data_IF_543863042556
#
_entry.id   IF_543863042556
#
_cell.length_a   1.000
_cell.length_b   1.000
_cell.length_c   1.000
_cell.angle_alpha   90.00
_cell.angle_beta   90.00
_cell.angle_gamma   90.00
#
_symmetry.space_group_name_H-M   'P 1'
#
loop_
_entity.id
_entity.type
_entity.pdbx_description
1 polymer ?
#
# COMPACT_ATOMS: atom_id res chain seq x y z
N UNK A 1 -12.73 10.05 -6.52
CA UNK A 1 -12.24 9.76 -7.60
C UNK A 1 -13.10 9.30 -8.56
N UNK A 2 -13.45 9.33 -9.24
CA UNK A 2 -14.60 9.03 -10.58
C UNK A 2 -14.21 7.60 -11.29
N UNK A 3 -14.92 6.87 -11.56
CA UNK A 3 -14.97 5.27 -12.32
C UNK A 3 -14.01 5.45 -12.81
N UNK A 4 -13.90 6.45 -14.00
CA UNK A 4 -12.67 6.62 -14.92
C UNK A 4 -11.50 6.92 -14.59
N UNK A 5 -11.27 7.62 -13.45
CA UNK A 5 -10.11 8.01 -12.79
C UNK A 5 -9.91 6.64 -11.98
N UNK A 6 -10.49 5.73 -11.08
CA UNK A 6 -9.83 4.69 -10.90
C UNK A 6 -9.68 4.06 -11.74
N UNK A 7 -9.92 3.69 -12.68
CA UNK A 7 -9.59 2.97 -14.23
C UNK A 7 -8.34 3.20 -14.43
N UNK A 8 -8.08 4.29 -14.74
CA UNK A 8 -7.05 5.08 -15.28
C UNK A 8 -5.88 4.65 -14.32
N UNK A 9 -6.12 4.68 -13.11
CA UNK A 9 -5.17 4.40 -12.03
C UNK A 9 -5.01 3.07 -12.00
N UNK A 10 -5.41 1.97 -11.64
CA UNK A 10 -5.19 1.10 -11.71
C UNK A 10 -5.02 0.10 -12.87
N UNK A 11 -5.40 0.78 -14.24
CA UNK A 11 -4.30 0.38 -15.00
C UNK A 11 -2.68 0.80 -15.17
N UNK A 12 -2.68 1.71 -14.63
CA UNK A 12 -1.25 2.46 -14.55
C UNK A 12 -0.37 1.71 -13.40
N UNK A 13 -1.08 0.65 -12.70
CA UNK A 13 -0.41 0.19 -11.88
C UNK A 13 -0.10 -1.05 -12.37
N UNK A 14 -1.27 -1.95 -13.18
CA UNK A 14 -0.97 -3.10 -13.94
C UNK A 14 -0.09 -2.79 -14.72
N UNK A 15 0.20 -1.80 -16.12
CA UNK A 15 1.02 -1.47 -16.88
C UNK A 15 2.41 -1.48 -16.16
N UNK A 16 2.45 -0.88 -14.47
CA UNK A 16 3.82 -0.42 -13.97
C UNK A 16 4.25 -1.89 -13.47
N UNK A 17 3.38 -2.97 -13.02
CA UNK A 17 3.89 -4.28 -13.00
C UNK A 17 4.10 -5.18 -14.00
N UNK A 18 3.44 -5.36 -15.58
CA UNK A 18 3.99 -5.89 -16.40
C UNK A 18 5.47 -5.39 -16.92
N UNK A 19 5.74 -4.09 -16.85
CA UNK A 19 6.98 -3.35 -17.00
C UNK A 19 8.26 -3.74 -16.52
N UNK A 20 7.62 -4.14 -15.19
CA UNK A 20 8.82 -4.63 -14.29
C UNK A 20 8.95 -3.22 -13.59
N UNK A 21 8.15 -1.77 -13.45
CA UNK A 21 8.48 -0.51 -12.86
C UNK A 21 8.11 -0.41 -11.74
N UNK A 22 7.32 -1.41 -11.46
CA UNK A 22 6.98 -1.06 -10.31
C UNK A 22 7.48 -1.66 -9.06
N UNK A 23 8.06 -3.15 -9.35
CA UNK A 23 8.63 -4.06 -8.43
C UNK A 23 10.36 -3.32 -8.25
N UNK A 24 10.85 -2.79 -9.21
CA UNK A 24 11.85 -1.58 -8.71
C UNK A 24 11.63 -0.88 -7.90
N UNK A 25 10.48 -0.16 -7.43
CA UNK A 25 9.91 0.92 -6.21
C UNK A 25 10.14 -0.16 -4.98
N UNK A 26 9.68 -1.46 -5.32
CA UNK A 26 9.58 -2.41 -4.06
C UNK A 26 11.38 -2.82 -3.65
N UNK A 27 11.76 -2.72 -4.37
CA UNK A 27 13.41 -2.78 -4.28
C UNK A 27 14.04 -2.16 -3.83
N UNK A 28 13.91 -0.60 -4.40
CA UNK A 28 14.57 0.40 -4.23
C UNK A 28 14.29 0.79 -2.30
N UNK A 29 12.70 0.60 -1.86
CA UNK A 29 12.20 0.93 -1.06
C UNK A 29 12.76 -0.51 0.39
N UNK A 30 13.29 -1.49 -0.18
CA UNK A 30 13.57 -2.35 0.71
C UNK A 30 14.93 -2.68 0.54
N UNK A 31 15.93 -2.23 -0.23
CA UNK A 31 17.36 -1.96 0.25
C UNK A 31 17.73 -1.25 1.13
N UNK A 32 18.73 -1.85 1.79
CA UNK A 32 19.19 -1.69 3.43
C UNK A 32 19.49 -0.21 3.22
N UNK A 33 20.35 0.29 2.21
CA UNK A 33 20.53 1.90 2.75
C UNK A 33 19.06 2.74 2.52
N UNK A 34 18.83 2.53 1.83
CA UNK A 34 17.35 3.43 1.04
C UNK A 34 15.95 3.03 2.36
N UNK A 35 16.23 1.54 2.82
CA UNK A 35 15.11 1.37 4.30
C UNK A 35 15.63 2.78 5.56
N UNK A 36 17.15 2.29 5.86
CA UNK A 36 17.74 2.77 6.73
C UNK A 36 17.44 4.74 6.02
N UNK A 37 17.40 5.33 5.07
CA UNK A 37 17.07 6.60 5.28
C UNK A 37 15.43 7.22 4.84
N UNK A 38 14.83 5.62 4.49
CA UNK A 38 13.27 5.92 4.53
C UNK A 38 13.03 5.95 5.87
N UNK A 39 13.41 5.09 7.37
CA UNK A 39 12.67 4.73 8.15
C UNK A 39 13.82 5.15 9.21
N UNK A 40 13.15 5.49 10.66
CA UNK A 40 14.08 5.51 11.79
C UNK A 40 14.85 6.77 12.13
N UNK A 41 14.48 7.69 10.68
CA UNK A 41 15.12 8.77 10.87
C UNK A 41 14.45 10.48 10.78
N UNK A 42 14.85 11.59 10.86
CA UNK A 42 14.27 12.86 10.95
C UNK A 42 14.32 12.68 8.86
N UNK A 43 14.82 12.25 7.72
CA UNK A 43 14.35 12.44 6.26
C UNK A 43 12.70 11.75 6.42
N UNK A 44 12.10 10.84 6.87
CA UNK A 44 10.97 9.59 6.89
C UNK A 44 9.89 10.37 6.37
N UNK A 45 9.38 11.83 6.39
CA UNK A 45 8.50 12.72 5.92
C UNK A 45 9.07 12.97 4.22
N UNK A 46 10.21 13.86 4.28
CA UNK A 46 10.60 14.00 2.82
C UNK A 46 11.21 12.77 2.05
N UNK A 47 11.55 11.66 2.37
CA UNK A 47 11.97 10.37 1.77
C UNK A 47 10.96 10.15 1.38
N UNK A 48 9.83 9.67 1.90
CA UNK A 48 8.26 9.23 1.23
C UNK A 48 7.52 10.28 0.41
N UNK A 49 7.80 11.41 0.48
CA UNK A 49 7.16 12.29 -0.30
C UNK A 49 8.12 12.37 -1.46
N UNK A 50 9.10 12.45 -1.54
CA UNK A 50 9.80 12.17 -2.51
C UNK A 50 9.72 10.77 -3.41
N UNK A 51 9.85 9.40 -3.02
CA UNK A 51 9.31 8.74 -3.52
C UNK A 51 7.72 8.47 -4.27
N UNK A 52 6.54 9.30 -3.75
CA UNK A 52 5.52 9.05 -4.09
C UNK A 52 5.47 10.05 -5.43
N UNK A 53 6.27 11.09 -5.21
CA UNK A 53 6.33 12.23 -6.14
C UNK A 53 6.99 11.17 -7.44
N UNK A 54 7.80 10.33 -7.44
CA UNK A 54 8.49 9.90 -8.72
C UNK A 54 8.01 8.75 -8.78
N UNK A 55 7.20 8.05 -7.54
CA UNK A 55 6.24 6.81 -8.33
C UNK A 55 5.32 7.60 -9.33
N UNK A 56 4.53 8.30 -8.59
CA UNK A 56 3.76 8.81 -9.82
C UNK A 56 4.52 9.33 -11.25
N UNK A 57 5.38 9.92 -10.91
CA UNK A 57 6.50 10.30 -12.43
C UNK A 57 5.98 9.15 -13.35
N UNK A 58 6.17 7.52 -12.18
CA UNK A 58 6.80 6.32 -13.47
C UNK A 58 5.55 6.14 -13.62
N UNK A 59 4.24 5.93 -12.66
CA UNK A 59 2.71 5.58 -13.69
C UNK A 59 2.58 6.84 -14.68
N UNK A 60 2.72 7.81 -14.47
CA UNK A 60 2.80 9.31 -16.16
C UNK A 60 3.44 8.42 -16.55
N UNK A 61 4.85 7.50 -16.80
CA UNK A 61 5.45 7.34 -17.95
C UNK A 61 5.23 5.96 -18.46
N UNK A 62 4.41 5.15 -17.56
CA UNK A 62 3.37 3.71 -18.20
C UNK A 62 2.91 4.36 -20.12
N UNK A 63 2.69 5.58 -20.45
CA UNK A 63 2.29 5.77 -21.22
C UNK A 63 1.06 7.07 -21.72
N UNK A 64 0.96 7.05 -22.99
CA UNK A 64 0.46 8.52 -23.30
C UNK A 64 -0.67 8.54 -22.31
N UNK A 65 -1.93 7.42 -22.17
CA UNK A 65 -3.39 7.41 -21.48
C UNK A 65 -3.13 7.59 -20.01
N UNK A 66 -1.85 7.72 -19.27
CA UNK A 66 -1.34 7.45 -17.96
C UNK A 66 -0.98 9.13 -17.51
N UNK A 67 -0.65 9.89 -18.57
CA UNK A 67 0.03 11.26 -18.59
C UNK A 67 -0.84 11.86 -17.53
N UNK A 68 -1.96 12.17 -16.62
CA UNK A 68 -2.70 12.66 -16.21
C UNK A 68 -3.17 12.26 -15.03
N UNK A 69 -2.39 11.04 -14.04
CA UNK A 69 -2.58 9.78 -13.14
C UNK A 69 -2.17 10.75 -11.44
N UNK A 70 -2.80 10.59 -10.97
CA UNK A 70 -2.64 10.89 -9.50
C UNK A 70 -2.46 9.53 -8.86
N UNK A 71 -1.23 9.83 -7.92
CA UNK A 71 -1.46 9.05 -6.82
C UNK A 71 -2.84 9.43 -5.39
N UNK A 72 -3.47 8.49 -5.54
CA UNK A 72 -4.27 8.76 -4.41
C UNK A 72 -4.03 9.36 -3.37
N UNK A 73 -4.73 9.26 -2.24
CA UNK A 73 -4.58 9.24 -0.65
C UNK A 73 -5.89 8.01 -0.04
N UNK A 74 -5.24 7.15 1.11
CA UNK A 74 -5.99 6.74 1.92
C UNK A 74 -6.77 7.37 3.24
N UNK A 75 -7.87 7.82 3.29
CA UNK A 75 -8.41 8.60 4.27
C UNK A 75 -9.07 7.73 5.44
N UNK A 76 -7.57 7.29 6.73
CA UNK A 76 -8.25 5.81 7.16
C UNK A 76 -8.86 6.69 8.69
N UNK A 77 -9.37 7.72 8.61
CA UNK A 77 -9.96 8.48 9.64
C UNK A 77 -11.25 8.41 9.26
N UNK A 78 -11.70 8.32 7.85
CA UNK A 78 -12.88 7.85 7.55
C UNK A 78 -13.16 6.52 7.62
N UNK A 79 -12.46 5.49 7.43
CA UNK A 79 -12.95 4.30 7.67
C UNK A 79 -12.46 4.15 9.28
N UNK A 80 -12.24 4.74 10.32
CA UNK A 80 -12.19 5.20 11.23
C UNK A 80 -13.30 4.98 11.96
N UNK A 81 -14.08 6.29 11.45
CA UNK A 81 -15.67 7.04 11.95
C UNK A 81 -16.78 6.01 11.56
N UNK A 82 -16.26 5.24 10.53
CA UNK A 82 -17.83 4.54 10.19
C UNK A 82 -17.36 3.14 11.09
N UNK A 83 -16.04 2.65 11.61
CA UNK A 83 -16.10 1.55 12.24
C UNK A 83 -16.83 1.67 13.85
N UNK A 84 -16.38 2.79 13.94
CA UNK A 84 -17.32 3.76 15.38
C UNK A 84 -18.55 3.67 15.34
N UNK A 85 -19.35 4.39 14.10
CA UNK A 85 -20.60 4.23 14.25
C UNK A 85 -21.28 3.21 14.00
N UNK A 86 -20.51 2.34 13.96
CA UNK A 86 -21.62 1.00 13.65
C UNK A 86 -21.59 0.82 11.91
N UNK A 87 -21.33 1.50 11.13
CA UNK A 87 -21.46 1.55 9.91
C UNK A 87 -21.14 -0.09 8.83
N UNK A 88 -20.01 -0.42 9.44
CA UNK A 88 -19.02 -0.93 9.19
C UNK A 88 -18.38 -1.56 10.35
N UNK A 89 -17.82 -3.23 9.97
CA UNK A 89 -17.14 -3.67 11.36
C UNK A 89 -15.65 -3.92 11.14
N UNK A 90 -15.31 -4.44 9.74
CA UNK A 90 -14.31 -4.95 9.02
C UNK A 90 -13.65 -4.19 8.65
N UNK A 91 -12.07 -3.94 7.96
CA UNK A 91 -11.26 -3.33 7.20
C UNK A 91 -11.33 -2.77 6.11
N UNK A 92 -11.70 -4.21 5.52
CA UNK A 92 -12.50 -4.05 4.32
C UNK A 92 -13.82 -3.63 3.69
N UNK A 93 -14.77 -3.53 5.14
CA UNK A 93 -15.98 -3.31 4.85
C UNK A 93 -15.63 -1.53 4.81
N UNK A 94 -14.77 -1.06 5.53
CA UNK A 94 -15.03 0.11 5.98
C UNK A 94 -13.96 0.89 4.73
N UNK A 95 -13.44 0.24 3.97
CA UNK A 95 -11.98 0.94 3.52
C UNK A 95 -12.48 0.32 2.14
N UNK A 96 -13.36 0.83 1.37
CA UNK A 96 -13.50 0.63 -0.24
C UNK A 96 -12.23 0.20 -1.05
N UNK A 97 -10.96 1.18 -1.28
CA UNK A 97 -10.31 1.36 -1.25
C UNK A 97 -9.56 0.17 -1.90
N UNK A 98 -9.48 -0.56 -0.45
CA UNK A 98 -8.96 -1.57 0.23
C UNK A 98 -9.39 -3.11 -1.11
N UNK A 99 -11.10 -3.42 -1.01
CA UNK A 99 -11.43 -4.10 -2.07
C UNK A 99 -11.25 -3.54 -3.69
N UNK A 100 -10.96 -2.30 -4.11
CA UNK A 100 -10.81 -1.38 -5.29
C UNK A 100 -9.72 -2.12 -5.90
N UNK A 101 -8.52 -2.10 -4.78
CA UNK A 101 -6.78 -2.58 -5.18
C UNK A 101 -7.17 -4.18 -4.98
N UNK A 102 -7.83 -4.50 -5.91
CA UNK A 102 -7.09 -6.51 -6.08
C UNK A 102 -7.85 -6.75 -4.64
N UNK A 103 -8.28 -5.92 -3.60
CA UNK A 103 -9.14 -6.77 -2.35
C UNK A 103 -8.23 -7.89 -1.81
N UNK A 104 -8.90 -8.54 -0.95
CA UNK A 104 -8.40 -9.65 0.37
C UNK A 104 -9.17 -11.13 -0.16
N UNK A 105 -9.86 -11.24 -1.00
CA UNK A 105 -10.43 -12.61 -1.30
C UNK A 105 -9.34 -13.02 -2.27
N UNK A 106 -8.60 -13.85 -1.66
CA UNK A 106 -7.57 -15.17 -2.73
C UNK A 106 -8.44 -16.46 -2.03
N UNK A 107 -8.14 -16.98 -3.40
CA UNK A 107 -8.39 -18.19 -3.53
C UNK A 107 -7.88 -19.43 -3.14
N UNK A 108 -6.39 -19.18 -2.46
CA UNK A 108 -5.40 -19.79 -1.86
C UNK A 108 -4.49 -19.10 -0.97
N UNK A 109 -4.49 -19.39 0.08
CA UNK A 109 -2.85 -19.00 0.77
C UNK A 109 -1.78 -19.70 0.25
N UNK A 110 -0.92 -18.54 0.03
CA UNK A 110 0.49 -19.04 -0.71
C UNK A 110 1.92 -18.38 -0.04
N UNK A 111 2.52 -18.43 -0.38
CA UNK A 111 4.04 -18.04 0.10
C UNK A 111 4.32 -17.56 -1.20
N UNK A 112 5.00 -16.39 -1.26
CA UNK A 112 5.76 -15.30 -2.48
C UNK A 112 7.05 -14.81 -1.65
N UNK A 113 8.09 -15.05 -2.49
CA UNK A 113 9.08 -14.60 -2.26
C UNK A 113 9.40 -13.07 -2.79
N UNK A 114 9.12 -11.86 -2.27
CA UNK A 114 9.59 -10.82 -2.88
C UNK A 114 10.76 -9.87 -2.08
N UNK A 115 12.01 -9.40 -3.15
CA UNK A 115 12.93 -9.30 -2.91
C UNK A 115 13.48 -9.93 -1.98
N UNK A 116 13.51 -11.59 -1.92
CA UNK A 116 14.17 -12.13 -1.14
C UNK A 116 13.32 -12.79 0.34
N UNK A 117 12.39 -11.43 0.62
CA UNK A 117 11.13 -11.99 1.96
C UNK A 117 10.55 -12.53 1.70
N UNK A 118 9.99 -13.97 2.71
CA UNK A 118 8.75 -14.61 2.35
C UNK A 118 7.65 -14.02 2.75
N UNK A 119 6.55 -13.54 2.06
CA UNK A 119 5.38 -13.18 2.52
C UNK A 119 4.21 -13.81 2.20
N UNK A 120 3.94 -14.92 3.25
CA UNK A 120 2.58 -15.63 3.37
C UNK A 120 1.31 -14.97 2.93
N UNK A 121 0.03 -15.56 2.90
CA UNK A 121 -1.12 -14.98 2.93
C UNK A 121 -1.92 -15.42 1.95
N UNK A 122 -2.90 -14.55 1.57
CA UNK A 122 -4.45 -14.78 0.85
C UNK A 122 -4.03 -14.50 -0.67
N UNK A 123 -3.38 -15.25 -1.63
CA UNK A 123 -2.52 -14.81 -3.05
C UNK A 123 -3.87 -14.37 -3.74
N UNK A 124 -3.92 -12.81 -3.54
CA UNK A 124 -4.92 -12.25 -4.15
C UNK A 124 -4.92 -12.12 -5.86
N UNK A 125 -5.86 -12.52 -6.59
CA UNK A 125 -5.35 -12.62 -8.23
C UNK A 125 -6.06 -11.43 -9.00
N UNK A 126 -7.10 -10.57 -8.34
CA UNK A 126 -8.23 -10.04 -9.07
C UNK A 126 -7.26 -8.42 -9.18
N UNK A 127 -7.38 -8.02 -10.28
CA UNK A 127 -6.65 -6.79 -10.72
C UNK A 127 -6.93 -5.80 -10.21
N UNK A 128 -5.59 -4.63 -10.07
CA UNK A 128 -4.62 -4.93 -10.79
C UNK A 128 -3.23 -6.27 -10.44
N UNK A 129 -3.81 -6.48 -9.04
CA UNK A 129 -2.60 -7.65 -8.92
C UNK A 129 -2.33 -8.70 -9.18
N UNK A 130 -3.47 -9.23 -10.20
CA UNK A 130 -3.12 -10.52 -11.20
C UNK A 130 -1.47 -10.14 -11.93
N UNK A 131 -1.17 -9.11 -11.86
CA UNK A 131 -0.04 -8.47 -13.11
C UNK A 131 1.03 -8.39 -12.40
N UNK A 132 1.40 -8.64 -11.06
CA UNK A 132 1.94 -8.25 -10.01
C UNK A 132 3.45 -9.57 -10.33
N UNK A 133 4.62 -9.12 -10.01
CA UNK A 133 5.83 -10.24 -10.27
C UNK A 133 7.01 -9.78 -8.84
N UNK A 134 7.52 -10.87 -8.73
CA UNK A 134 7.98 -10.71 -7.11
C UNK A 134 9.48 -10.24 -7.09
N UNK A 135 10.00 -10.21 -8.64
CA UNK A 135 11.29 -9.55 -8.40
C UNK A 135 11.29 -8.98 -10.14
N UNK A 136 12.44 -7.79 -10.22
CA UNK A 136 13.32 -7.48 -11.59
C UNK A 136 13.46 -8.55 -12.28
N UNK A 137 14.14 -9.59 -11.50
CA UNK A 137 15.02 -10.90 -12.00
C UNK A 137 13.41 -11.61 -12.64
N UNK A 138 12.53 -11.55 -12.28
CA UNK A 138 11.08 -12.66 -12.66
C UNK A 138 9.94 -12.03 -13.50
N UNK A 139 10.02 -12.76 -14.76
CA UNK A 139 9.23 -11.88 -15.92
C UNK A 139 7.95 -13.02 -16.50
N UNK A 140 7.43 -12.41 -16.89
CA UNK A 140 6.15 -13.38 -18.40
C UNK A 140 5.39 -14.54 -17.32
N UNK A 141 5.91 -15.97 -17.84
CA UNK A 141 5.11 -16.70 -16.60
C UNK A 141 5.58 -16.78 -15.28
N UNK A 142 6.98 -16.39 -15.28
CA UNK A 142 7.73 -16.94 -14.12
C UNK A 142 7.34 -16.12 -12.67
N UNK A 143 6.70 -14.76 -12.67
CA UNK A 143 5.60 -14.18 -12.25
C UNK A 143 4.61 -14.71 -11.17
N UNK A 144 4.59 -14.56 -9.92
CA UNK A 144 3.39 -14.70 -9.33
C UNK A 144 2.02 -14.43 -9.82
N UNK A 145 1.53 -13.68 -10.58
CA UNK A 145 0.85 -13.37 -10.92
C UNK A 145 -0.30 -13.25 -9.72
N UNK A 146 -0.02 -13.00 -8.46
CA UNK A 146 -0.94 -12.52 -7.08
C UNK A 146 -0.19 -11.91 -6.39
N UNK A 147 -0.75 -10.87 -5.46
CA UNK A 147 0.05 -10.88 -4.20
C UNK A 147 -0.67 -11.06 -2.87
N UNK A 148 0.14 -11.76 -1.70
CA UNK A 148 -0.33 -11.94 -0.84
C UNK A 148 -0.78 -10.74 0.26
N UNK A 149 -1.70 -11.53 0.49
CA UNK A 149 -2.73 -9.80 1.49
C UNK A 149 -3.06 -10.51 2.61
N UNK A 150 -3.21 -10.36 3.91
CA UNK A 150 -4.40 -10.36 4.59
C UNK A 150 -5.66 -10.50 4.90
N UNK A 151 -6.58 -11.14 5.99
CA UNK A 151 -7.59 -11.41 5.92
C UNK A 151 -8.03 -10.18 6.43
N UNK A 152 -8.06 -9.48 5.34
CA UNK A 152 -8.93 -7.85 6.06
C UNK A 152 -10.35 -7.86 5.97
N UNK A 153 -11.24 -9.04 5.58
CA UNK A 153 -12.35 -9.25 6.02
C UNK A 153 -12.62 -9.76 7.18
N UNK A 154 -12.11 -10.20 8.48
CA UNK A 154 -11.79 -10.10 9.72
C UNK A 154 -11.03 -9.46 10.37
N UNK A 155 -10.02 -9.02 9.91
CA UNK A 155 -9.95 -7.86 10.95
C UNK A 155 -10.02 -6.15 11.05
N UNK A 156 -10.02 -5.92 12.13
CA UNK A 156 -10.77 -4.44 12.80
C UNK A 156 -9.51 -3.29 12.20
N UNK A 157 -10.47 -2.00 12.13
CA UNK A 157 -9.56 -0.82 12.07
C UNK A 157 -9.29 -0.59 13.05
N UNK A 158 -7.74 -0.11 13.16
CA UNK A 158 -7.14 -0.29 14.40
C UNK A 158 -7.34 1.15 14.58
N UNK A 159 -7.42 1.46 16.18
CA UNK A 159 -7.84 2.83 16.87
C UNK A 159 -6.73 4.04 16.23
N UNK A 160 -5.21 3.47 16.00
CA UNK A 160 -4.47 4.60 15.92
C UNK A 160 -4.41 5.42 14.85
N UNK A 161 -5.61 5.18 13.70
CA UNK A 161 -6.10 5.92 12.83
C UNK A 161 -7.48 7.12 13.12
N UNK A 162 -7.65 7.20 14.32
CA UNK A 162 -9.07 7.46 14.36
C UNK A 162 -8.33 9.27 14.25
N UNK A 163 -9.57 9.69 14.15
CA UNK A 163 -9.45 11.48 14.37
C UNK A 163 -8.77 12.00 15.71
N UNK A 164 -8.84 11.41 16.25
CA UNK A 164 -8.39 11.54 17.90
C UNK A 164 -6.93 11.78 18.33
N UNK A 165 -6.52 10.34 17.50
CA UNK A 165 -5.43 9.72 17.74
C UNK A 165 -4.47 10.55 16.46
N UNK A 166 -4.89 10.57 15.27
CA UNK A 166 -4.54 11.52 14.26
C UNK A 166 -3.79 13.25 14.98
N UNK A 167 -5.08 13.42 15.36
CA UNK A 167 -4.49 14.97 15.76
C UNK A 167 -3.35 15.15 16.91
N UNK A 168 -3.63 13.80 17.97
CA UNK A 168 -2.49 13.92 18.94
C UNK A 168 -1.45 13.95 18.33
N UNK A 169 -1.34 13.08 17.08
CA UNK A 169 0.08 13.01 16.58
C UNK A 169 0.99 14.02 15.80
N UNK A 170 0.10 14.83 15.48
CA UNK A 170 0.08 16.16 14.52
C UNK A 170 0.61 17.13 15.40
N UNK A 171 -0.39 17.18 16.61
CA UNK A 171 -0.56 18.67 16.60
C UNK A 171 -0.07 19.06 18.22
N UNK A 172 0.37 18.12 18.82
CA UNK A 172 0.82 17.45 20.65
C UNK A 172 2.12 17.27 20.73
N UNK A 173 3.05 17.91 19.52
CA UNK A 173 4.53 17.58 19.28
C UNK A 173 5.02 18.35 19.28
N UNK A 174 5.83 18.57 19.91
CA UNK A 174 6.52 20.33 19.96
C UNK A 174 7.79 19.92 19.22
N UNK A 175 8.16 18.44 18.42
CA UNK A 175 9.48 18.25 18.01
C UNK A 175 9.37 17.44 17.02
N UNK A 176 9.89 17.75 14.97
CA UNK A 176 9.63 17.33 14.49
C UNK A 176 10.57 15.33 14.10
N UNK A 177 10.89 15.45 15.01
CA UNK A 177 11.91 14.22 14.73
C UNK A 177 10.55 13.04 15.46
N UNK A 178 9.65 13.65 16.98
CA UNK A 178 9.24 12.76 17.83
C UNK A 178 7.86 13.01 16.24
N UNK A 179 7.32 13.65 15.50
CA UNK A 179 6.47 13.29 14.76
C UNK A 179 6.89 12.26 13.62
N UNK A 180 7.69 12.19 13.15
CA UNK A 180 8.74 11.50 12.55
C UNK A 180 8.48 10.37 12.99
N UNK A 181 8.97 9.48 14.47
CA UNK A 181 9.40 8.66 14.96
C UNK A 181 7.55 7.67 15.13
N UNK A 182 6.55 8.91 15.77
CA UNK A 182 5.39 8.40 16.18
C UNK A 182 4.46 8.26 14.71
N UNK A 183 4.73 8.70 13.68
CA UNK A 183 4.47 8.24 11.86
C UNK A 183 4.61 7.00 11.70
N UNK A 184 6.20 6.79 11.70
CA UNK A 184 6.87 5.72 11.71
C UNK A 184 6.42 3.74 12.43
N UNK A 185 5.86 4.65 13.15
CA UNK A 185 5.07 3.48 14.41
C UNK A 185 3.72 3.01 14.26
N UNK A 186 2.85 3.82 13.52
CA UNK A 186 1.76 3.59 13.04
C UNK A 186 1.31 2.44 12.16
N UNK A 187 0.43 1.25 12.07
CA UNK A 187 0.25 0.41 12.02
C UNK A 187 0.29 0.55 10.23
N UNK A 188 1.28 0.22 10.05
CA UNK A 188 1.48 0.00 8.78
C UNK A 188 1.75 -1.74 8.16
N UNK A 189 1.82 -2.33 9.07
CA UNK A 189 1.92 -4.12 8.96
C UNK A 189 0.98 -4.29 10.32
N UNK A 190 -0.37 -5.12 9.12
CA UNK A 190 -1.44 -5.40 10.11
C UNK A 190 -0.53 -7.17 9.57
N UNK A 191 -0.70 -7.82 10.97
CA UNK A 191 -0.10 -8.85 11.08
C UNK A 191 -0.70 -9.80 10.04
N UNK A 192 0.29 -10.27 8.64
CA UNK A 192 -0.39 -11.68 8.06
C UNK A 192 -0.60 -12.83 8.80
N UNK A 193 -0.37 -12.70 10.36
CA UNK A 193 -0.97 -14.20 11.10
C UNK A 193 -1.31 -13.53 12.34
N UNK A 194 -2.77 -13.35 12.53
CA UNK A 194 -3.19 -13.68 13.93
C UNK A 194 -3.83 -14.79 13.99
N UNK A 195 -2.81 -15.37 14.16
CA UNK A 195 -3.78 -16.94 15.12
C UNK A 195 -3.85 -16.38 16.40
#
# INVERSE_FOLDING_TARGET
>A
MSAREKATYKGALAAAMDSGAYIKFVEIHTEMKSEMEAHKQCMFIYWHRFFLVVFENMLRGQGPKFACVTVPYFNWMAASNKALTGECRTLGECSPILRELGGYAGNSQKTVTINGAQVAGNCVTTAPLNHFCQSSSSKGSACARCLPRGNWGSAKVPASVSYASVIGQVFRNEHRQSISNRRARMPRRYPLNSR
#
